data_IF_015484603994
#
_entry.id   IF_015484603994
#
_cell.length_a   1.000
_cell.length_b   1.000
_cell.length_c   1.000
_cell.angle_alpha   90.00
_cell.angle_beta   90.00
_cell.angle_gamma   90.00
#
_symmetry.space_group_name_H-M   'P 1'
#
loop_
_entity.id
_entity.type
_entity.pdbx_description
1 polymer ?
#
# COMPACT_ATOMS: atom_id res chain seq x y z
N UNK A 1 7.59 13.18 15.74
CA UNK A 1 7.69 11.54 15.11
C UNK A 1 6.32 11.09 14.70
N UNK A 2 5.63 11.63 13.89
CA UNK A 2 4.49 11.48 13.24
C UNK A 2 3.91 10.01 12.79
N UNK A 3 2.70 8.72 12.84
CA UNK A 3 2.79 7.86 12.01
C UNK A 3 2.85 8.14 10.27
N UNK A 4 3.04 8.59 9.84
CA UNK A 4 3.83 9.29 8.40
C UNK A 4 4.78 9.19 8.53
N UNK A 5 6.24 9.45 9.37
CA UNK A 5 7.30 9.41 9.45
C UNK A 5 7.87 7.87 9.50
N UNK A 6 7.37 7.36 11.00
CA UNK A 6 7.34 5.98 11.14
C UNK A 6 6.65 4.70 9.49
N UNK A 7 5.68 5.07 9.03
CA UNK A 7 5.48 4.52 7.83
C UNK A 7 6.57 4.65 6.66
N UNK A 8 6.89 6.05 6.69
CA UNK A 8 7.94 6.85 5.31
C UNK A 8 8.98 5.69 5.63
N UNK A 9 9.99 5.45 6.93
CA UNK A 9 11.05 4.59 7.47
C UNK A 9 10.95 3.22 7.51
N UNK A 10 9.35 2.78 7.61
CA UNK A 10 9.26 1.37 7.31
C UNK A 10 9.15 0.68 5.71
N UNK A 11 8.94 1.42 5.13
CA UNK A 11 8.71 1.65 3.46
C UNK A 11 10.32 1.94 3.15
N UNK A 12 11.55 2.41 4.10
CA UNK A 12 12.29 2.62 3.63
C UNK A 12 13.45 1.73 4.16
N UNK A 13 13.15 1.28 4.83
CA UNK A 13 14.54 0.26 5.87
C UNK A 13 13.94 -1.30 5.63
N UNK A 14 12.54 -1.59 5.45
CA UNK A 14 12.08 -2.57 6.42
C UNK A 14 11.82 -3.77 4.54
N UNK A 15 11.44 -3.44 3.70
CA UNK A 15 11.01 -3.86 2.38
C UNK A 15 12.63 -4.25 1.95
N UNK A 16 14.15 -3.24 2.06
CA UNK A 16 15.38 -3.47 1.51
C UNK A 16 16.15 -4.87 2.42
N UNK A 17 15.17 -5.02 3.39
CA UNK A 17 16.02 -5.74 4.34
C UNK A 17 15.12 -7.72 4.15
N UNK A 18 13.82 -7.39 4.18
CA UNK A 18 12.78 -8.22 3.96
C UNK A 18 13.12 -9.40 2.43
N UNK A 19 13.56 -7.99 1.25
CA UNK A 19 13.92 -8.95 0.25
C UNK A 19 15.19 -9.33 0.42
N UNK A 20 15.97 -9.18 0.99
CA UNK A 20 17.05 -10.42 1.11
C UNK A 20 16.63 -11.74 1.86
N UNK A 21 15.97 -11.53 2.41
CA UNK A 21 15.90 -12.92 3.92
C UNK A 21 15.20 -14.01 3.81
N UNK A 22 13.72 -13.97 2.87
CA UNK A 22 13.53 -14.60 2.42
C UNK A 22 11.95 -14.39 1.67
N UNK A 23 11.98 -15.12 0.37
CA UNK A 23 11.61 -14.54 -1.16
C UNK A 23 9.97 -14.58 -1.39
N UNK A 24 9.12 -15.45 -1.01
CA UNK A 24 8.04 -16.00 -1.75
C UNK A 24 7.16 -15.85 -1.10
N UNK A 25 6.37 -16.51 -0.13
CA UNK A 25 5.36 -15.99 0.74
C UNK A 25 5.07 -14.88 1.43
N UNK A 26 6.33 -14.32 2.02
CA UNK A 26 6.42 -12.70 2.69
C UNK A 26 6.36 -11.88 1.35
N UNK A 27 6.63 -11.84 0.02
CA UNK A 27 6.50 -11.19 -0.35
C UNK A 27 5.20 -10.69 -1.31
N UNK A 28 4.40 -11.71 -1.62
CA UNK A 28 2.75 -12.26 -1.66
C UNK A 28 2.22 -11.11 -0.78
N UNK A 29 2.44 -11.39 0.79
CA UNK A 29 1.80 -10.55 1.82
C UNK A 29 2.15 -9.29 2.05
N UNK A 30 3.53 -9.04 1.62
CA UNK A 30 3.74 -7.61 1.43
C UNK A 30 2.90 -7.03 0.51
N UNK A 31 2.79 -7.36 -0.66
CA UNK A 31 2.09 -6.80 -1.57
C UNK A 31 0.96 -6.48 -1.35
N UNK A 32 -0.04 -7.63 -0.50
CA UNK A 32 -1.16 -7.43 0.09
C UNK A 32 -1.51 -6.02 1.21
N UNK A 33 -0.17 -6.14 1.50
CA UNK A 33 -0.20 -5.20 2.84
C UNK A 33 -0.14 -3.60 2.05
N UNK A 34 1.10 -3.59 1.08
CA UNK A 34 1.02 -2.19 0.35
C UNK A 34 -0.02 -2.08 -0.79
N UNK A 35 -1.00 -3.28 -0.67
CA UNK A 35 -2.15 -2.76 -1.97
C UNK A 35 -2.99 -2.23 -0.68
N UNK A 36 -3.59 -2.68 0.53
CA UNK A 36 -4.48 -2.35 1.70
C UNK A 36 -4.57 -0.94 1.75
N UNK A 37 -2.42 -0.53 2.43
CA UNK A 37 -2.60 0.92 2.24
C UNK A 37 -2.69 2.08 1.35
N UNK A 38 -1.97 1.01 -0.41
CA UNK A 38 -2.52 2.46 -0.99
C UNK A 38 -4.29 2.43 -1.23
N UNK A 39 -4.90 1.99 -0.68
CA UNK A 39 -6.10 1.85 -1.12
C UNK A 39 -6.74 2.81 0.66
N UNK A 40 -6.09 2.42 1.27
CA UNK A 40 -6.54 3.46 2.95
C UNK A 40 -5.72 4.71 2.54
N UNK A 41 -4.69 5.05 1.69
CA UNK A 41 -4.36 6.70 1.49
C UNK A 41 -5.12 6.94 0.43
N UNK A 42 -5.49 6.10 -0.52
CA UNK A 42 -6.23 6.87 -1.44
C UNK A 42 -7.43 6.97 -0.63
N UNK A 43 -8.18 6.59 -0.02
CA UNK A 43 -9.71 7.14 0.65
C UNK A 43 -9.48 8.54 1.67
N UNK A 44 -8.25 8.25 2.33
CA UNK A 44 -8.07 9.41 3.21
C UNK A 44 -7.96 10.59 2.53
N UNK A 45 -6.95 10.50 1.51
CA UNK A 45 -6.46 11.48 0.19
C UNK A 45 -8.29 12.24 0.16
N UNK A 46 -9.24 11.44 -0.59
CA UNK A 46 -10.36 11.76 -1.10
C UNK A 46 -11.34 12.45 0.04
N UNK A 47 -11.02 12.16 1.29
CA UNK A 47 -11.68 12.67 2.59
C UNK A 47 -11.28 14.07 2.89
N UNK A 48 -9.83 14.15 3.17
CA UNK A 48 -9.20 15.42 3.28
C UNK A 48 -9.30 16.92 1.97
N UNK A 49 -9.87 15.74 0.93
CA UNK A 49 -9.89 16.79 -0.08
C UNK A 49 -11.42 17.55 -0.39
N UNK A 50 -12.57 16.38 0.33
CA UNK A 50 -13.94 16.74 0.53
C UNK A 50 -13.79 17.82 1.88
N UNK A 51 -13.27 17.70 2.71
CA UNK A 51 -12.93 18.36 3.66
C UNK A 51 -12.61 19.99 3.39
N UNK A 52 -11.29 20.20 2.57
CA UNK A 52 -11.20 20.91 2.15
C UNK A 52 -11.81 21.96 1.43
N UNK A 53 -12.77 21.64 0.53
CA UNK A 53 -13.97 22.21 -0.39
C UNK A 53 -15.10 22.22 0.33
N UNK A 54 -15.18 21.83 1.35
CA UNK A 54 -16.03 22.05 2.91
C UNK A 54 -15.73 23.62 3.47
N UNK A 55 -14.65 23.91 3.93
CA UNK A 55 -14.24 24.54 4.48
C UNK A 55 -13.54 25.76 3.45
N UNK A 56 -13.35 25.71 2.32
CA UNK A 56 -13.53 26.36 1.17
C UNK A 56 -15.08 27.35 1.50
N UNK A 57 -15.79 26.55 1.23
CA UNK A 57 -17.20 27.06 1.10
C UNK A 57 -18.03 27.34 2.24
N UNK A 58 -17.62 27.31 3.10
CA UNK A 58 -17.62 28.03 4.29
C UNK A 58 -16.89 29.41 4.41
N UNK A 59 -16.01 29.66 4.13
CA UNK A 59 -14.69 30.92 3.87
C UNK A 59 -15.51 31.85 3.38
N UNK A 60 -15.78 31.38 1.86
CA UNK A 60 -17.04 32.32 0.71
C UNK A 60 -17.94 32.68 1.62
N UNK A 61 -19.09 31.83 2.38
CA UNK A 61 -20.39 31.91 2.60
C UNK A 61 -20.14 33.25 4.31
N UNK A 62 -18.89 33.02 4.06
CA UNK A 62 -18.75 33.70 5.94
C UNK A 62 -17.96 35.43 4.58
N UNK A 63 -17.23 35.62 4.06
CA UNK A 63 -16.59 36.44 3.10
C UNK A 63 -17.88 37.23 2.54
N UNK A 64 -19.30 36.86 1.95
CA UNK A 64 -20.38 36.98 1.90
C UNK A 64 -20.92 38.08 3.11
N UNK A 65 -20.76 37.24 3.50
CA UNK A 65 -21.87 37.77 5.24
C UNK A 65 -20.78 39.18 5.53
N UNK A 66 -19.48 38.97 5.70
CA UNK A 66 -18.90 40.34 5.98
C UNK A 66 -19.42 41.57 5.55
N UNK A 67 -19.03 41.12 3.63
CA UNK A 67 -19.41 42.37 2.74
C UNK A 67 -21.24 42.66 2.88
N UNK A 68 -21.90 41.72 2.96
CA UNK A 68 -23.03 42.44 3.48
C UNK A 68 -23.61 42.89 4.65
N UNK A 69 -22.22 42.99 5.27
CA UNK A 69 -22.59 43.71 7.17
C UNK A 69 -21.68 44.88 6.89
N UNK A 70 -20.40 45.08 6.03
CA UNK A 70 -20.16 45.98 5.52
C UNK A 70 -21.18 47.07 4.85
N UNK A 71 -21.52 46.76 4.15
CA UNK A 71 -22.39 47.81 2.90
C UNK A 71 -23.59 48.27 3.96
N UNK A 72 -24.03 47.30 5.13
CA UNK A 72 -25.11 48.23 5.76
C UNK A 72 -24.22 49.05 7.34
N UNK A 73 -23.35 48.80 7.77
CA UNK A 73 -22.75 49.53 8.49
C UNK A 73 -22.24 51.26 7.33
N UNK A 74 -21.48 51.33 6.72
CA UNK A 74 -21.58 52.12 5.87
C UNK A 74 -22.87 53.07 5.46
N UNK A 75 -24.13 52.20 4.97
CA UNK A 75 -25.09 52.87 5.43
C UNK A 75 -26.05 53.12 6.62
N UNK A 76 -25.29 52.52 7.55
CA UNK A 76 -25.73 52.95 9.13
C UNK A 76 -24.88 54.63 9.12
N UNK A 77 -24.27 54.13 9.50
CA UNK A 77 -22.94 55.50 10.13
C UNK A 77 -23.63 56.88 8.78
N UNK A 78 -23.39 56.75 7.61
CA UNK A 78 -23.93 57.92 6.62
C UNK A 78 -25.41 58.62 7.12
N UNK A 79 -25.98 57.58 7.49
CA UNK A 79 -27.41 58.03 8.24
C UNK A 79 -27.55 58.57 9.26
N UNK A 80 -26.15 58.73 10.46
CA UNK A 80 -26.21 58.69 11.51
C UNK A 80 -26.70 58.01 12.65
N UNK A 81 -26.82 56.71 12.34
CA UNK A 81 -27.26 55.98 12.83
C UNK A 81 -26.70 55.27 13.62
N UNK A 82 -25.96 55.66 14.70
CA UNK A 82 -24.61 55.08 15.52
C UNK A 82 -25.32 53.55 16.21
N UNK A 83 -26.37 53.70 16.55
CA UNK A 83 -26.99 52.92 17.44
C UNK A 83 -27.22 51.56 16.96
N UNK A 84 -27.36 51.91 15.47
CA UNK A 84 -27.07 50.43 14.20
C UNK A 84 -25.82 50.18 14.09
N UNK A 85 -24.84 50.47 13.73
CA UNK A 85 -24.06 50.98 12.93
C UNK A 85 -22.84 50.37 14.48
N UNK A 86 -22.52 50.78 15.59
CA UNK A 86 -21.42 50.01 16.38
C UNK A 86 -21.92 48.28 17.10
N UNK A 87 -23.13 47.89 17.05
CA UNK A 87 -23.51 46.57 17.62
C UNK A 87 -23.14 45.75 15.63
N UNK A 88 -23.06 46.49 14.32
CA UNK A 88 -23.04 45.68 13.53
C UNK A 88 -21.60 45.41 12.92
N UNK A 89 -20.75 46.28 13.51
CA UNK A 89 -19.54 46.11 13.09
C UNK A 89 -18.47 45.22 14.09
N UNK A 90 -19.38 45.16 15.88
CA UNK A 90 -18.71 43.85 16.27
C UNK A 90 -19.37 43.02 16.11
N UNK A 91 -20.69 42.54 15.15
CA UNK A 91 -20.60 41.24 14.51
C UNK A 91 -20.15 41.01 12.99
N UNK A 92 -19.36 42.03 12.67
CA UNK A 92 -18.57 41.96 11.45
C UNK A 92 -17.19 41.43 11.99
N UNK A 93 -16.71 42.12 12.99
CA UNK A 93 -15.22 41.69 13.54
C UNK A 93 -15.20 40.28 14.26
N UNK A 94 -16.29 39.79 14.76
CA UNK A 94 -17.07 38.35 14.95
C UNK A 94 -16.50 37.45 13.56
N UNK A 95 -17.39 37.70 12.44
CA UNK A 95 -17.08 37.17 11.14
C UNK A 95 -15.84 37.26 11.23
N UNK A 96 -14.90 38.26 11.20
CA UNK A 96 -13.39 38.56 10.51
C UNK A 96 -12.74 37.82 11.58
N UNK A 97 -13.16 37.19 12.82
CA UNK A 97 -12.43 36.16 13.20
C UNK A 97 -12.54 34.76 12.87
N UNK A 98 -13.97 34.45 12.55
CA UNK A 98 -14.42 32.88 12.58
C UNK A 98 -13.54 33.02 11.04
N UNK A 99 -13.51 33.91 9.90
CA UNK A 99 -12.87 33.46 9.10
C UNK A 99 -11.66 33.14 8.79
N UNK A 100 -10.85 34.20 9.67
CA UNK A 100 -9.40 33.92 9.86
C UNK A 100 -9.34 32.49 10.42
N UNK A 101 -10.41 31.67 11.74
CA UNK A 101 -9.89 30.29 12.14
C UNK A 101 -10.24 29.37 10.81
N UNK A 102 -11.41 29.77 10.24
CA UNK A 102 -11.60 28.59 9.06
C UNK A 102 -10.49 28.46 7.74
N UNK A 103 -9.74 29.48 7.60
CA UNK A 103 -8.82 30.00 7.22
C UNK A 103 -7.38 29.61 7.80
N UNK A 104 -7.05 29.16 9.04
CA UNK A 104 -6.12 28.52 9.14
C UNK A 104 -6.45 27.07 9.40
N UNK A 105 -7.51 26.18 9.47
CA UNK A 105 -7.75 25.44 9.31
C UNK A 105 -7.16 24.86 7.97
N UNK A 106 -8.25 25.29 6.53
CA UNK A 106 -8.00 25.70 5.66
C UNK A 106 -6.40 24.97 5.41
N UNK A 107 -5.33 25.60 5.87
CA UNK A 107 -3.93 26.28 5.59
C UNK A 107 -3.57 24.15 6.20
N UNK A 108 -3.97 23.80 7.64
CA UNK A 108 -3.80 22.42 8.07
C UNK A 108 -4.19 21.38 7.23
N UNK A 109 -5.20 21.44 6.61
CA UNK A 109 -6.11 20.10 5.71
C UNK A 109 -4.82 20.65 4.33
N UNK A 110 -4.48 21.57 4.00
CA UNK A 110 -3.32 21.69 2.87
C UNK A 110 -1.76 20.91 2.90
N UNK A 111 -1.58 21.42 4.25
CA UNK A 111 -0.12 20.45 4.24
C UNK A 111 -0.70 19.21 4.70
N UNK A 112 -1.63 18.84 5.28
CA UNK A 112 -1.94 17.00 4.97
C UNK A 112 -2.01 16.34 4.05
N UNK A 113 -3.06 17.03 3.55
CA UNK A 113 -3.33 16.70 1.70
C UNK A 113 -1.57 16.43 1.29
N UNK A 114 -0.87 17.78 1.25
CA UNK A 114 0.77 17.65 0.42
C UNK A 114 1.22 16.30 1.23
N UNK A 115 1.51 16.08 2.57
CA UNK A 115 1.80 14.62 3.39
C UNK A 115 0.89 13.59 2.46
N UNK A 116 -0.07 13.54 2.14
CA UNK A 116 -0.75 12.52 1.97
C UNK A 116 -0.33 12.05 0.55
N UNK A 117 -0.09 12.88 -0.37
CA UNK A 117 -0.04 12.53 -1.57
C UNK A 117 1.68 12.29 -1.52
N UNK A 118 2.46 13.14 -0.85
CA UNK A 118 3.85 12.17 -0.87
C UNK A 118 3.90 10.99 -0.36
N UNK A 119 3.07 10.69 0.75
CA UNK A 119 3.23 8.98 1.20
C UNK A 119 2.65 8.60 -0.19
N UNK A 120 1.32 8.62 -0.92
CA UNK A 120 0.81 7.79 -1.65
C UNK A 120 1.69 7.68 -2.80
N UNK A 121 2.70 8.75 -3.63
CA UNK A 121 3.76 8.48 -4.27
C UNK A 121 4.76 7.07 -4.04
N UNK A 122 5.27 7.64 -2.89
CA UNK A 122 6.11 6.66 -1.93
C UNK A 122 5.39 4.94 -1.98
N UNK A 123 4.25 4.90 -1.67
CA UNK A 123 3.73 3.56 -1.62
C UNK A 123 3.74 2.72 -2.58
N UNK A 124 3.25 3.79 -4.03
CA UNK A 124 2.95 3.84 -5.63
C UNK A 124 4.76 3.28 -5.73
N UNK A 125 5.88 3.69 -6.06
CA UNK A 125 6.92 3.26 -5.93
C UNK A 125 7.33 2.01 -5.13
N UNK A 126 7.38 1.97 -4.30
CA UNK A 126 7.43 1.07 -3.54
C UNK A 126 6.62 -0.66 -4.03
N UNK A 127 5.69 -0.17 -4.15
CA UNK A 127 4.72 -1.31 -4.57
C UNK A 127 4.88 -1.70 -6.23
N UNK A 128 5.29 -1.00 -7.22
CA UNK A 128 5.73 -1.08 -8.21
C UNK A 128 7.30 -1.89 -8.41
N UNK A 129 7.89 -1.54 -7.20
CA UNK A 129 9.40 -2.22 -7.04
C UNK A 129 9.21 -3.74 -6.38
N UNK A 130 8.25 -4.08 -5.49
CA UNK A 130 7.89 -5.12 -5.00
C UNK A 130 7.45 -6.55 -6.07
N UNK A 131 6.53 -5.59 -6.86
CA UNK A 131 6.12 -6.38 -8.15
C UNK A 131 7.15 -7.13 -9.23
N UNK A 132 8.29 -5.63 -9.53
CA UNK A 132 9.17 -6.26 -10.31
C UNK A 132 10.30 -7.40 -9.93
N UNK A 133 10.30 -7.66 -8.64
CA UNK A 133 10.94 -8.23 -7.65
C UNK A 133 10.01 -9.51 -7.06
N UNK A 134 9.20 -9.52 -7.24
CA UNK A 134 8.22 -10.98 -7.67
C UNK A 134 8.12 -11.72 -8.66
N UNK A 135 8.21 -10.72 -9.77
CA UNK A 135 8.43 -11.32 -11.08
C UNK A 135 9.66 -11.89 -11.53
N UNK A 136 10.84 -11.61 -10.84
CA UNK A 136 12.31 -11.99 -10.90
C UNK A 136 12.43 -12.98 -10.45
N UNK A 137 12.01 -13.08 -9.26
CA UNK A 137 11.69 -14.61 -8.21
C UNK A 137 11.21 -15.51 -8.99
N UNK A 138 9.59 -15.69 -9.79
CA UNK A 138 8.81 -16.39 -10.00
C UNK A 138 9.69 -16.42 -11.70
N UNK A 139 10.29 -15.64 -12.44
CA UNK A 139 11.30 -16.32 -13.47
C UNK A 139 12.59 -16.80 -12.96
N UNK A 140 13.33 -16.81 -12.36
CA UNK A 140 14.24 -17.47 -11.80
C UNK A 140 13.70 -19.05 -11.28
N UNK A 141 13.00 -19.36 -10.80
CA UNK A 141 12.80 -20.45 -10.66
C UNK A 141 12.19 -21.08 -10.96
N UNK A 142 11.47 -20.48 -12.30
CA UNK A 142 10.93 -21.30 -13.38
C UNK A 142 11.94 -22.00 -14.39
N UNK A 143 13.14 -21.27 -14.50
CA UNK A 143 14.30 -21.60 -15.17
C UNK A 143 15.52 -22.54 -14.00
N UNK A 144 15.09 -22.81 -13.26
CA UNK A 144 15.67 -23.77 -12.36
C UNK A 144 15.10 -24.82 -12.28
N UNK A 145 13.37 -24.77 -12.62
CA UNK A 145 12.85 -25.65 -12.76
C UNK A 145 12.92 -26.90 -14.08
N UNK A 146 13.01 -25.50 -14.82
CA UNK A 146 13.39 -26.37 -16.12
C UNK A 146 15.12 -26.97 -16.49
N UNK A 147 15.71 -26.31 -15.66
CA UNK A 147 17.13 -26.80 -15.94
C UNK A 147 17.21 -28.27 -14.92
N UNK A 148 16.63 -27.96 -13.67
CA UNK A 148 16.25 -29.64 -13.18
C UNK A 148 15.69 -30.74 -13.36
N UNK A 149 14.26 -30.22 -14.92
CA UNK A 149 13.74 -31.34 -15.53
C UNK A 149 14.85 -31.62 -16.85
N UNK A 150 15.51 -30.52 -17.18
CA UNK A 150 16.10 -31.20 -18.16
C UNK A 150 17.59 -32.21 -17.93
N UNK A 151 18.32 -31.91 -16.38
CA UNK A 151 19.22 -32.62 -15.88
C UNK A 151 18.66 -33.97 -15.96
N UNK A 152 17.09 -33.85 -15.01
CA UNK A 152 16.24 -35.26 -14.18
C UNK A 152 16.70 -36.52 -15.72
N UNK A 153 15.77 -35.50 -17.10
CA UNK A 153 15.24 -36.57 -18.11
C UNK A 153 16.46 -36.86 -19.04
N UNK A 154 18.05 -35.67 -18.89
CA UNK A 154 19.18 -36.48 -19.39
C UNK A 154 19.28 -37.68 -18.44
N UNK A 155 19.64 -37.39 -17.04
CA UNK A 155 20.10 -38.82 -16.25
C UNK A 155 19.52 -39.64 -16.53
N UNK A 156 18.35 -39.97 -16.68
CA UNK A 156 17.38 -41.13 -17.07
C UNK A 156 17.45 -41.79 -18.46
N UNK A 157 17.95 -41.05 -19.41
CA UNK A 157 18.14 -41.85 -20.85
C UNK A 157 19.66 -42.37 -20.73
N UNK A 158 20.47 -41.85 -19.56
CA UNK A 158 21.48 -42.32 -19.82
C UNK A 158 21.71 -43.71 -18.84
N UNK A 159 21.11 -43.43 -18.09
CA UNK A 159 20.84 -44.41 -16.98
C UNK A 159 19.99 -45.83 -17.02
N UNK A 160 19.03 -44.94 -17.68
CA UNK A 160 18.51 -46.43 -18.49
C UNK A 160 19.24 -47.38 -20.03
N UNK A 161 20.06 -46.70 -20.80
CA UNK A 161 20.89 -46.55 -21.77
C UNK A 161 21.71 -48.10 -21.42
N UNK A 162 22.62 -47.88 -20.36
CA UNK A 162 23.89 -48.53 -20.11
C UNK A 162 23.63 -49.37 -18.86
N UNK A 163 22.59 -49.47 -18.10
CA UNK A 163 22.05 -50.78 -17.01
C UNK A 163 20.89 -51.42 -17.80
N UNK A 164 20.55 -51.37 -19.18
CA UNK A 164 19.95 -51.97 -19.96
C UNK A 164 20.40 -53.11 -20.36
N UNK A 165 22.09 -53.36 -20.61
CA UNK A 165 22.59 -54.53 -20.89
C UNK A 165 23.47 -55.50 -20.19
N UNK A 166 23.04 -55.37 -18.59
CA UNK A 166 23.62 -56.54 -17.88
C UNK A 166 22.40 -57.30 -16.71
N UNK A 167 22.63 -58.14 -17.46
CA UNK A 167 21.52 -59.26 -17.36
C UNK A 167 21.35 -59.43 -15.49
N UNK A 168 22.54 -59.53 -15.13
CA UNK A 168 22.87 -59.61 -13.36
C UNK A 168 22.10 -58.42 -12.79
N UNK A 169 22.25 -57.29 -13.40
CA UNK A 169 21.45 -56.25 -12.56
C UNK A 169 20.06 -56.56 -12.34
N UNK A 170 19.66 -57.16 -13.59
CA UNK A 170 17.62 -57.21 -14.24
C UNK A 170 17.30 -57.91 -12.73
N UNK A 171 18.04 -58.84 -12.52
CA UNK A 171 17.90 -60.32 -11.75
C UNK A 171 18.32 -59.70 -10.06
N UNK A 172 18.86 -58.96 -9.90
CA UNK A 172 19.05 -58.12 -8.38
C UNK A 172 17.32 -57.14 -8.14
N UNK A 173 17.67 -56.59 -9.46
CA UNK A 173 16.23 -55.59 -9.24
C UNK A 173 14.51 -56.19 -9.23
N UNK A 174 14.65 -57.58 -9.65
CA UNK A 174 13.37 -58.42 -9.49
C UNK A 174 13.13 -59.01 -8.26
N UNK A 175 14.69 -59.45 -7.63
CA UNK A 175 14.87 -60.06 -6.33
C UNK A 175 14.58 -59.53 -5.21
N UNK A 176 14.88 -57.72 -5.19
CA UNK A 176 15.26 -56.77 -4.21
C UNK A 176 13.03 -56.41 -4.33
N UNK A 177 12.46 -56.16 -5.49
CA UNK A 177 11.13 -55.64 -5.58
C UNK A 177 10.39 -56.80 -4.87
N UNK A 178 10.66 -57.95 -5.09
CA UNK A 178 10.20 -58.97 -4.76
C UNK A 178 9.95 -59.24 -2.73
N UNK A 179 11.25 -59.04 -2.33
CA UNK A 179 11.59 -58.98 -0.80
C UNK A 179 10.94 -57.89 -0.69
N UNK A 180 11.02 -56.60 -1.06
CA UNK A 180 10.45 -56.04 -0.55
C UNK A 180 8.68 -55.67 -0.64
N UNK A 181 7.97 -56.61 -1.29
CA UNK A 181 6.37 -56.63 -1.50
C UNK A 181 6.18 -58.06 -0.01
N UNK A 182 7.06 -58.53 0.03
CA UNK A 182 7.04 -59.70 1.03
C UNK A 182 7.35 -58.89 2.11
N UNK A 183 7.93 -58.55 2.32
CA UNK A 183 7.96 -57.26 3.77
C UNK A 183 6.73 -56.41 3.67
N UNK A 184 6.11 -55.70 2.52
CA UNK A 184 5.12 -55.38 2.90
C UNK A 184 4.32 -55.92 3.30
N UNK A 185 4.23 -57.47 2.65
CA UNK A 185 2.87 -58.15 2.81
C UNK A 185 2.88 -59.26 4.86
N UNK A 186 3.54 -58.88 5.06
CA UNK A 186 4.58 -59.31 6.34
C UNK A 186 4.12 -58.44 7.61
N UNK A 187 4.06 -56.82 7.00
CA UNK A 187 4.07 -55.91 7.49
C UNK A 187 1.99 -55.65 7.54
N UNK A 188 1.77 -56.47 6.75
CA UNK A 188 0.45 -55.73 6.57
C UNK A 188 -0.33 -56.86 7.35
N UNK A 189 -0.04 -58.13 7.68
CA UNK A 189 -0.43 -58.83 8.40
C UNK A 189 -0.49 -59.22 9.63
N UNK A 190 0.03 -57.93 10.13
CA UNK A 190 -0.52 -57.92 11.85
C UNK A 190 -1.41 -57.30 12.54
#
# INVERSE_FOLDING_TARGET
MGLFDDLGRFLETRIDEFLKNNPQLELQALEEKLYEQEQETRRLLADLRLREKTVEAEILTTAQDIQRWHVRIEKARSAGRLDLAEPAEAHEASLLREGNQKWGQMQVLKERIQQTEDLQRKIQIRRQELQAEIKQVKAAQAAQAEKRWAVDGWNQSFSSADKASDPLEQRFQQWETQEELNEMKRNLGR
#
